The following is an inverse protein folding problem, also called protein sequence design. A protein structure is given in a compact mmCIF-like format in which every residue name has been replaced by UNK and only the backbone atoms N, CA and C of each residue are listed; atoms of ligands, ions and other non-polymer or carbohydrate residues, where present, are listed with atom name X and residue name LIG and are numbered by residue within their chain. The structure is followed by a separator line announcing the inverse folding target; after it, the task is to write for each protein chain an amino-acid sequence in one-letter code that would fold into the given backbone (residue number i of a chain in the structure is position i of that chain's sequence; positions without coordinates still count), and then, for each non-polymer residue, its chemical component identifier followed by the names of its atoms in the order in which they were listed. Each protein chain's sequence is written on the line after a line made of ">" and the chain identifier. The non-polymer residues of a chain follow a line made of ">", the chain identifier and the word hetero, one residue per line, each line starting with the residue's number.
data_IF_872633008364
#
_entry.id   IF_872633008364
#
_cell.length_a   1.000
_cell.length_b   1.000
_cell.length_c   1.000
_cell.angle_alpha   90.00
_cell.angle_beta   90.00
_cell.angle_gamma   90.00
#
_symmetry.space_group_name_H-M   'P 1'
#
loop_
_entity.id
_entity.type
_entity.pdbx_description
1 polymer ?
2 polymer ?
3 polymer ?
4 non-polymer ?
5 non-polymer ?
6 water ?
#
# COMPACT_ATOMS: atom_id res chain seq x y z
N UNK A 1 -4.21 -18.58 9.48
CA UNK A 1 -3.11 -17.78 8.89
C UNK A 1 -2.63 -16.70 9.83
N UNK A 2 -1.49 -16.08 9.51
CA UNK A 2 -0.86 -15.02 10.33
C UNK A 2 -1.63 -13.71 10.13
N UNK A 3 -1.50 -12.80 11.10
CA UNK A 3 -2.14 -11.46 11.06
C UNK A 3 -1.13 -10.40 11.47
N UNK A 4 -1.41 -9.16 11.11
CA UNK A 4 -0.51 -8.04 11.41
C UNK A 4 -1.33 -6.78 11.70
N UNK A 5 -0.76 -5.91 12.52
CA UNK A 5 -1.23 -4.53 12.65
C UNK A 5 -0.03 -3.65 12.34
N UNK A 6 -0.23 -2.68 11.46
CA UNK A 6 0.86 -1.79 11.00
C UNK A 6 0.33 -0.38 10.93
N UNK A 7 1.17 0.55 11.36
CA UNK A 7 0.92 1.99 11.19
C UNK A 7 1.99 2.56 10.27
N UNK A 8 1.56 3.41 9.34
CA UNK A 8 2.43 4.06 8.33
C UNK A 8 2.28 5.56 8.51
N UNK A 9 3.40 6.25 8.64
CA UNK A 9 3.43 7.72 8.84
C UNK A 9 4.30 8.33 7.77
N UNK A 10 3.79 9.36 7.11
CA UNK A 10 4.53 10.15 6.12
C UNK A 10 4.51 11.60 6.54
N UNK A 11 5.68 12.22 6.47
CA UNK A 11 6.01 13.57 6.95
C UNK A 11 6.72 14.32 5.81
N UNK A 12 6.15 15.40 5.27
CA UNK A 12 6.76 16.14 4.14
C UNK A 12 6.88 17.61 4.50
N UNK A 13 8.10 18.15 4.53
CA UNK A 13 8.30 19.60 4.81
C UNK A 13 7.84 20.40 3.60
N UNK A 14 7.31 21.60 3.86
CA UNK A 14 6.72 22.47 2.82
C UNK A 14 7.32 23.86 3.02
N UNK A 15 8.55 24.07 2.52
CA UNK A 15 9.26 25.32 2.78
C UNK A 15 8.49 26.45 2.10
N UNK A 16 8.45 27.60 2.75
CA UNK A 16 7.78 28.79 2.22
C UNK A 16 6.75 29.31 3.21
N UNK A 17 5.86 28.45 3.70
CA UNK A 17 4.91 28.85 4.76
C UNK A 17 4.33 27.63 5.47
N UNK A 18 4.34 27.69 6.80
CA UNK A 18 3.52 26.82 7.65
C UNK A 18 4.13 25.45 7.86
N UNK A 19 3.28 24.52 8.26
CA UNK A 19 3.67 23.23 8.87
C UNK A 19 3.80 22.16 7.82
N UNK A 20 4.53 21.08 8.14
CA UNK A 20 4.66 19.96 7.22
C UNK A 20 3.33 19.21 7.04
N UNK A 21 3.22 18.52 5.91
CA UNK A 21 2.14 17.53 5.64
C UNK A 21 2.42 16.32 6.54
N UNK A 22 1.40 15.85 7.24
CA UNK A 22 1.50 14.60 8.05
C UNK A 22 0.30 13.72 7.74
N UNK A 23 0.58 12.48 7.34
CA UNK A 23 -0.46 11.47 7.00
C UNK A 23 -0.14 10.21 7.80
N UNK A 24 -1.11 9.74 8.57
CA UNK A 24 -0.98 8.48 9.34
C UNK A 24 -2.08 7.54 8.88
N UNK A 25 -1.74 6.29 8.63
CA UNK A 25 -2.73 5.23 8.25
C UNK A 25 -2.46 3.99 9.11
N UNK A 26 -3.51 3.34 9.58
CA UNK A 26 -3.41 2.07 10.33
C UNK A 26 -4.10 0.98 9.55
N UNK A 27 -3.47 -0.19 9.53
CA UNK A 27 -3.99 -1.40 8.85
C UNK A 27 -4.03 -2.55 9.85
N UNK A 28 -5.06 -3.38 9.73
CA UNK A 28 -5.03 -4.79 10.18
C UNK A 28 -4.98 -5.63 8.91
N UNK A 29 -3.96 -6.47 8.78
CA UNK A 29 -3.74 -7.25 7.54
C UNK A 29 -3.78 -6.23 6.39
N UNK A 30 -4.63 -6.46 5.38
CA UNK A 30 -4.69 -5.62 4.15
C UNK A 30 -5.93 -4.70 4.24
N UNK A 31 -6.40 -4.41 5.45
CA UNK A 31 -7.58 -3.56 5.70
C UNK A 31 -7.16 -2.28 6.43
N UNK A 32 -7.30 -1.14 5.77
CA UNK A 32 -7.12 0.18 6.43
C UNK A 32 -8.24 0.34 7.44
N UNK A 33 -7.93 0.78 8.67
CA UNK A 33 -9.02 0.97 9.67
C UNK A 33 -9.03 2.38 10.24
N UNK A 34 -7.92 3.13 10.21
CA UNK A 34 -7.86 4.51 10.75
C UNK A 34 -7.02 5.38 9.82
N UNK A 35 -7.25 6.69 9.86
CA UNK A 35 -6.40 7.65 9.14
C UNK A 35 -6.35 8.96 9.93
N UNK A 36 -5.24 9.66 9.77
CA UNK A 36 -5.09 11.09 10.16
C UNK A 36 -4.43 11.81 8.99
N UNK A 37 -4.96 12.98 8.62
CA UNK A 37 -4.35 13.84 7.59
C UNK A 37 -4.31 15.24 8.16
N UNK A 38 -3.11 15.80 8.31
CA UNK A 38 -2.85 17.18 8.81
C UNK A 38 -3.72 18.16 8.03
N UNK A 39 -4.01 17.88 6.75
CA UNK A 39 -4.67 18.87 5.86
C UNK A 39 -6.18 18.65 5.84
N UNK A 40 -6.71 17.63 6.52
CA UNK A 40 -8.16 17.38 6.60
C UNK A 40 -8.78 18.26 7.67
N UNK A 41 -10.10 18.40 7.67
CA UNK A 41 -10.87 19.36 8.50
C UNK A 41 -10.97 18.89 9.95
N UNK A 42 -11.12 17.58 10.18
CA UNK A 42 -11.49 17.03 11.51
C UNK A 42 -10.37 17.30 12.54
N UNK A 43 -9.11 17.22 12.13
CA UNK A 43 -7.96 17.20 13.06
C UNK A 43 -8.15 16.10 14.10
N UNK A 44 -8.76 14.99 13.71
CA UNK A 44 -9.01 13.81 14.58
C UNK A 44 -8.48 12.56 13.87
N UNK A 45 -8.10 11.54 14.62
CA UNK A 45 -8.02 10.18 14.05
C UNK A 45 -9.43 9.80 13.60
N UNK A 46 -9.56 9.29 12.37
CA UNK A 46 -10.87 8.97 11.76
C UNK A 46 -10.97 7.47 11.48
N UNK A 47 -12.18 6.89 11.62
CA UNK A 47 -12.43 5.51 11.23
C UNK A 47 -12.44 5.33 9.71
N UNK A 48 -11.98 4.18 9.23
CA UNK A 48 -12.03 3.77 7.81
C UNK A 48 -12.52 2.33 7.64
N UNK A 49 -12.96 1.68 8.73
CA UNK A 49 -13.63 0.36 8.70
C UNK A 49 -14.78 0.36 9.69
N UNK A 50 -15.92 -0.28 9.38
CA UNK A 50 -17.08 -0.22 10.27
C UNK A 50 -16.80 -0.80 11.66
N UNK A 51 -15.96 -1.84 11.77
CA UNK A 51 -15.71 -2.54 13.05
C UNK A 51 -14.92 -1.67 14.05
N UNK A 52 -14.21 -0.62 13.60
CA UNK A 52 -13.50 0.28 14.55
C UNK A 52 -14.48 1.32 15.10
N UNK A 53 -15.62 1.56 14.44
CA UNK A 53 -16.66 2.50 14.93
C UNK A 53 -17.28 1.96 16.22
N UNK A 54 -17.07 0.68 16.55
CA UNK A 54 -17.49 0.05 17.84
C UNK A 54 -16.77 0.72 19.02
N UNK A 55 -15.63 1.38 18.78
CA UNK A 55 -14.80 1.98 19.85
C UNK A 55 -15.42 3.30 20.33
N UNK A 56 -15.40 3.52 21.64
CA UNK A 56 -16.06 4.69 22.26
C UNK A 56 -15.28 5.98 22.08
N UNK A 57 -15.85 7.12 22.54
CA UNK A 57 -15.22 8.43 22.37
C UNK A 57 -13.81 8.50 22.98
N UNK A 58 -13.58 7.74 24.06
CA UNK A 58 -12.30 7.69 24.80
C UNK A 58 -11.21 7.13 23.88
N UNK A 59 -11.57 6.20 22.98
CA UNK A 59 -10.62 5.62 22.00
C UNK A 59 -10.20 6.73 21.02
N UNK A 60 -11.17 7.45 20.45
CA UNK A 60 -10.89 8.50 19.44
C UNK A 60 -10.14 9.67 20.07
N UNK A 61 -10.45 10.05 21.32
CA UNK A 61 -9.68 11.09 22.04
C UNK A 61 -8.22 10.62 22.21
N UNK A 62 -8.01 9.37 22.64
CA UNK A 62 -6.67 8.84 22.93
C UNK A 62 -5.85 8.74 21.64
N UNK A 63 -6.45 8.20 20.58
CA UNK A 63 -5.74 8.01 19.30
C UNK A 63 -5.45 9.38 18.65
N UNK A 64 -6.34 10.34 18.82
CA UNK A 64 -6.12 11.71 18.30
C UNK A 64 -4.95 12.35 19.05
N UNK A 65 -4.94 12.24 20.39
CA UNK A 65 -3.83 12.79 21.21
C UNK A 65 -2.50 12.16 20.77
N UNK A 66 -2.46 10.82 20.64
CA UNK A 66 -1.21 10.11 20.27
C UNK A 66 -0.78 10.48 18.85
N UNK A 67 -1.70 10.55 17.90
CA UNK A 67 -1.31 10.82 16.49
C UNK A 67 -0.81 12.27 16.39
N UNK A 68 -1.35 13.20 17.19
CA UNK A 68 -0.85 14.61 17.19
C UNK A 68 0.55 14.66 17.80
N UNK A 69 0.83 13.83 18.80
CA UNK A 69 2.17 13.70 19.42
C UNK A 69 3.14 13.20 18.35
N UNK A 70 2.76 12.14 17.63
CA UNK A 70 3.55 11.58 16.49
C UNK A 70 3.82 12.70 15.49
N UNK A 71 2.79 13.47 15.15
CA UNK A 71 2.91 14.59 14.18
C UNK A 71 3.97 15.60 14.64
N UNK A 72 3.91 16.02 15.91
CA UNK A 72 4.86 17.03 16.44
C UNK A 72 6.28 16.46 16.45
N UNK A 73 6.46 15.19 16.82
CA UNK A 73 7.81 14.56 16.77
C UNK A 73 8.34 14.64 15.34
N UNK A 74 7.51 14.30 14.37
CA UNK A 74 7.91 14.31 12.94
C UNK A 74 8.23 15.74 12.49
N UNK A 75 7.50 16.72 12.98
CA UNK A 75 7.78 18.14 12.63
C UNK A 75 9.19 18.49 13.12
N UNK A 76 9.48 18.14 14.36
CA UNK A 76 10.80 18.45 14.97
C UNK A 76 11.88 17.68 14.22
N UNK A 77 11.61 16.41 13.91
CA UNK A 77 12.58 15.53 13.23
C UNK A 77 13.01 16.13 11.90
N UNK A 78 12.10 16.72 11.13
CA UNK A 78 12.45 17.31 9.81
C UNK A 78 13.54 18.38 10.04
N UNK A 79 13.41 19.16 11.11
CA UNK A 79 14.41 20.20 11.46
C UNK A 79 15.71 19.57 11.88
N UNK A 80 15.65 18.57 12.76
CA UNK A 80 16.84 17.84 13.27
C UNK A 80 17.62 17.25 12.09
N UNK A 81 16.92 16.58 11.18
CA UNK A 81 17.54 15.85 10.04
C UNK A 81 18.16 16.85 9.06
N UNK A 82 17.50 17.98 8.82
CA UNK A 82 18.04 19.08 7.97
C UNK A 82 19.41 19.51 8.55
N UNK A 83 19.49 19.62 9.87
CA UNK A 83 20.73 19.94 10.61
C UNK A 83 21.79 18.85 10.45
N UNK A 84 21.43 17.60 10.70
CA UNK A 84 22.38 16.46 10.62
C UNK A 84 23.00 16.38 9.23
N UNK A 85 22.24 16.68 8.17
CA UNK A 85 22.68 16.52 6.76
C UNK A 85 23.11 17.86 6.14
N UNK A 86 23.13 18.94 6.94
CA UNK A 86 23.62 20.28 6.52
C UNK A 86 22.86 20.71 5.27
N UNK A 87 21.53 20.55 5.26
CA UNK A 87 20.68 20.89 4.10
C UNK A 87 20.06 22.27 4.34
N UNK A 88 19.72 22.98 3.26
CA UNK A 88 19.11 24.33 3.30
C UNK A 88 17.64 24.23 3.73
N UNK A 89 17.06 25.36 4.16
CA UNK A 89 15.62 25.50 4.52
C UNK A 89 14.77 25.47 3.25
N UNK A 90 15.39 25.49 2.07
CA UNK A 90 14.74 25.72 0.76
C UNK A 90 14.08 24.44 0.22
N UNK A 91 14.60 23.27 0.56
CA UNK A 91 14.18 21.98 -0.05
C UNK A 91 13.09 21.30 0.75
N UNK A 92 12.19 20.62 0.06
CA UNK A 92 11.20 19.69 0.68
C UNK A 92 11.88 18.35 0.95
N UNK A 93 11.67 17.79 2.14
CA UNK A 93 12.24 16.47 2.52
C UNK A 93 11.13 15.62 3.11
N UNK A 94 11.35 14.32 3.12
CA UNK A 94 10.33 13.32 3.50
C UNK A 94 10.86 12.45 4.63
N UNK A 95 10.07 12.29 5.68
CA UNK A 95 10.33 11.25 6.72
C UNK A 95 9.20 10.23 6.62
N UNK A 96 9.54 8.96 6.77
CA UNK A 96 8.54 7.87 6.81
C UNK A 96 8.85 7.00 8.02
N UNK A 97 7.81 6.55 8.69
CA UNK A 97 7.92 5.65 9.85
C UNK A 97 6.90 4.53 9.66
N UNK A 98 7.30 3.30 9.90
CA UNK A 98 6.35 2.17 9.92
C UNK A 98 6.65 1.35 11.16
N UNK A 99 5.63 0.99 11.92
CA UNK A 99 5.82 0.06 13.05
C UNK A 99 4.59 -0.84 13.15
N UNK A 100 4.77 -1.96 13.82
CA UNK A 100 3.66 -2.89 14.01
C UNK A 100 4.12 -4.24 14.47
N UNK A 101 3.18 -5.17 14.54
CA UNK A 101 3.44 -6.53 15.07
C UNK A 101 2.77 -7.54 14.16
N UNK A 102 3.42 -8.71 14.03
CA UNK A 102 2.86 -9.92 13.38
C UNK A 102 2.48 -10.93 14.46
N UNK A 103 1.36 -11.62 14.29
CA UNK A 103 0.98 -12.80 15.13
C UNK A 103 0.79 -13.99 14.17
N UNK A 104 1.03 -15.20 14.66
CA UNK A 104 0.81 -16.41 13.86
C UNK A 104 -0.64 -16.81 13.83
N UNK A 105 -0.93 -18.01 13.33
CA UNK A 105 -2.30 -18.57 13.23
C UNK A 105 -2.93 -18.70 14.63
N UNK A 106 -2.11 -18.85 15.67
CA UNK A 106 -2.56 -18.98 17.08
C UNK A 106 -2.74 -17.60 17.71
N UNK A 107 -2.54 -16.53 16.94
CA UNK A 107 -2.65 -15.10 17.36
C UNK A 107 -1.63 -14.74 18.45
N UNK A 108 -0.56 -15.54 18.59
CA UNK A 108 0.55 -15.22 19.52
C UNK A 108 1.61 -14.41 18.77
N UNK A 109 2.30 -13.54 19.51
CA UNK A 109 3.38 -12.66 19.00
C UNK A 109 4.38 -13.49 18.18
N UNK A 110 4.67 -13.03 16.97
CA UNK A 110 5.66 -13.62 16.05
C UNK A 110 6.86 -12.67 15.93
N UNK A 111 6.60 -11.40 15.62
CA UNK A 111 7.68 -10.40 15.43
C UNK A 111 7.11 -8.99 15.54
N UNK A 112 7.99 -8.05 15.88
CA UNK A 112 7.69 -6.63 15.94
C UNK A 112 8.67 -5.86 15.08
N UNK A 113 8.32 -4.64 14.71
CA UNK A 113 9.18 -3.83 13.83
C UNK A 113 8.88 -2.36 14.06
N UNK A 114 9.90 -1.56 13.81
CA UNK A 114 9.84 -0.08 13.86
C UNK A 114 10.95 0.43 12.95
N UNK A 115 10.58 0.88 11.76
CA UNK A 115 11.50 1.29 10.69
C UNK A 115 11.29 2.78 10.41
N UNK A 116 12.37 3.51 10.17
CA UNK A 116 12.36 4.97 9.92
C UNK A 116 13.22 5.25 8.69
N UNK A 117 12.74 6.11 7.79
CA UNK A 117 13.44 6.49 6.55
C UNK A 117 13.50 8.01 6.44
N UNK A 118 14.55 8.52 5.80
CA UNK A 118 14.69 9.94 5.43
C UNK A 118 14.95 10.02 3.94
N UNK A 119 14.15 10.80 3.23
CA UNK A 119 14.20 11.00 1.76
C UNK A 119 14.27 9.64 1.04
N UNK A 120 13.47 8.67 1.49
CA UNK A 120 13.23 7.41 0.78
C UNK A 120 14.33 6.37 0.99
N UNK A 121 15.25 6.64 1.91
CA UNK A 121 16.36 5.71 2.25
C UNK A 121 16.27 5.29 3.72
N UNK A 122 16.66 4.05 3.99
CA UNK A 122 16.82 3.54 5.37
C UNK A 122 17.55 4.59 6.21
N UNK A 123 17.03 4.86 7.40
CA UNK A 123 17.69 5.73 8.40
C UNK A 123 18.03 4.86 9.62
N UNK A 124 17.03 4.48 10.39
CA UNK A 124 17.23 3.62 11.59
C UNK A 124 16.07 2.62 11.70
N UNK A 125 16.39 1.39 12.11
CA UNK A 125 15.38 0.32 12.23
C UNK A 125 15.66 -0.49 13.50
N UNK A 126 14.62 -0.84 14.22
CA UNK A 126 14.68 -1.76 15.37
C UNK A 126 14.97 -3.15 14.83
N UNK A 127 15.96 -3.83 15.40
CA UNK A 127 16.30 -5.21 14.97
C UNK A 127 15.26 -6.19 15.52
N UNK A 128 15.23 -7.40 14.94
CA UNK A 128 14.25 -8.46 15.26
C UNK A 128 14.25 -8.74 16.78
N UNK A 129 15.39 -8.61 17.46
CA UNK A 129 15.48 -8.90 18.92
C UNK A 129 14.77 -7.81 19.74
N UNK A 130 14.35 -6.70 19.12
CA UNK A 130 13.65 -5.56 19.76
C UNK A 130 14.51 -4.97 20.90
N UNK A 131 15.83 -5.12 20.81
CA UNK A 131 16.78 -4.69 21.87
C UNK A 131 17.87 -3.81 21.28
N UNK A 132 17.98 -3.72 19.95
CA UNK A 132 19.15 -3.15 19.24
C UNK A 132 18.68 -2.48 17.95
N UNK A 133 19.57 -1.69 17.34
CA UNK A 133 19.24 -0.77 16.22
C UNK A 133 20.19 -0.98 15.05
N UNK A 134 19.66 -0.87 13.84
CA UNK A 134 20.43 -0.77 12.59
C UNK A 134 20.39 0.69 12.14
N UNK A 135 21.52 1.39 12.27
CA UNK A 135 21.70 2.78 11.79
C UNK A 135 22.47 2.75 10.46
N UNK A 136 21.91 3.37 9.42
CA UNK A 136 22.43 3.27 8.03
C UNK A 136 23.68 4.14 7.85
N UNK A 137 23.77 5.27 8.54
CA UNK A 137 24.84 6.27 8.34
C UNK A 137 25.12 6.99 9.66
N UNK A 138 26.02 7.97 9.67
CA UNK A 138 26.49 8.55 10.95
C UNK A 138 25.42 9.45 11.57
N UNK A 139 24.54 10.04 10.78
CA UNK A 139 23.39 10.80 11.30
C UNK A 139 22.50 9.84 12.10
N UNK A 140 22.18 8.69 11.51
CA UNK A 140 21.35 7.65 12.15
C UNK A 140 22.08 7.10 13.39
N UNK A 141 23.43 7.06 13.35
CA UNK A 141 24.24 6.59 14.51
C UNK A 141 24.06 7.56 15.69
N UNK A 142 23.99 8.86 15.42
CA UNK A 142 23.71 9.89 16.45
C UNK A 142 22.33 9.61 17.04
N UNK A 143 21.34 9.35 16.19
CA UNK A 143 19.98 8.99 16.68
C UNK A 143 20.05 7.71 17.52
N UNK A 144 20.81 6.71 17.06
CA UNK A 144 20.94 5.43 17.80
C UNK A 144 21.45 5.69 19.21
N UNK A 145 22.50 6.52 19.36
CA UNK A 145 23.07 6.85 20.70
C UNK A 145 21.97 7.50 21.55
N UNK A 146 21.21 8.42 20.96
CA UNK A 146 20.13 9.14 21.68
C UNK A 146 19.08 8.13 22.16
N UNK A 147 18.68 7.23 21.28
CA UNK A 147 17.59 6.25 21.58
C UNK A 147 18.07 5.18 22.56
N UNK A 148 19.35 4.83 22.53
CA UNK A 148 19.95 3.90 23.53
C UNK A 148 19.91 4.58 24.91
N UNK A 149 20.35 5.84 25.01
CA UNK A 149 20.39 6.61 26.27
C UNK A 149 18.98 6.75 26.85
N UNK A 150 17.96 6.89 26.01
CA UNK A 150 16.56 7.12 26.43
C UNK A 150 15.77 5.80 26.49
N UNK A 151 16.42 4.65 26.29
CA UNK A 151 15.81 3.30 26.45
C UNK A 151 14.58 3.16 25.54
N UNK A 152 14.67 3.66 24.31
CA UNK A 152 13.54 3.64 23.34
C UNK A 152 13.21 2.18 22.97
N UNK A 153 14.22 1.35 22.72
CA UNK A 153 13.99 -0.07 22.35
C UNK A 153 13.12 -0.74 23.41
N UNK A 154 13.40 -0.50 24.70
CA UNK A 154 12.63 -1.13 25.82
C UNK A 154 11.16 -0.69 25.75
N UNK A 155 10.90 0.59 25.48
CA UNK A 155 9.53 1.14 25.36
C UNK A 155 8.83 0.50 24.16
N UNK A 156 9.49 0.43 23.02
CA UNK A 156 8.87 -0.17 21.82
C UNK A 156 8.64 -1.67 22.04
N UNK A 157 9.59 -2.37 22.64
CA UNK A 157 9.46 -3.83 22.87
C UNK A 157 8.21 -4.09 23.71
N UNK A 158 7.98 -3.28 24.76
CA UNK A 158 6.81 -3.43 25.65
C UNK A 158 5.52 -3.25 24.85
N UNK A 159 5.48 -2.23 23.97
CA UNK A 159 4.32 -1.98 23.08
C UNK A 159 4.13 -3.16 22.10
N UNK A 160 5.20 -3.57 21.43
CA UNK A 160 5.11 -4.51 20.28
C UNK A 160 4.71 -5.90 20.78
N UNK A 161 5.19 -6.32 21.95
CA UNK A 161 4.88 -7.65 22.53
C UNK A 161 3.57 -7.60 23.33
N UNK A 162 3.14 -6.40 23.73
CA UNK A 162 1.99 -6.16 24.63
C UNK A 162 0.80 -5.55 23.90
N UNK A 163 0.63 -4.23 24.04
CA UNK A 163 -0.50 -3.45 23.50
C UNK A 163 -0.75 -3.80 22.04
N UNK A 164 0.30 -3.87 21.22
CA UNK A 164 0.16 -4.07 19.75
C UNK A 164 -0.59 -5.38 19.49
N UNK A 165 -0.14 -6.49 20.07
CA UNK A 165 -0.75 -7.82 19.84
C UNK A 165 -2.10 -7.89 20.55
N UNK A 166 -2.23 -7.28 21.73
CA UNK A 166 -3.51 -7.32 22.49
C UNK A 166 -4.61 -6.60 21.69
N UNK A 167 -4.29 -5.44 21.12
CA UNK A 167 -5.30 -4.65 20.37
C UNK A 167 -5.50 -5.25 18.97
N UNK A 168 -4.48 -5.85 18.37
CA UNK A 168 -4.68 -6.63 17.11
C UNK A 168 -5.71 -7.73 17.37
N UNK A 169 -5.54 -8.52 18.42
CA UNK A 169 -6.50 -9.61 18.77
C UNK A 169 -7.89 -9.01 18.97
N UNK A 170 -8.00 -7.85 19.64
CA UNK A 170 -9.30 -7.19 19.88
C UNK A 170 -9.94 -6.83 18.53
N UNK A 171 -9.17 -6.21 17.63
CA UNK A 171 -9.68 -5.81 16.29
C UNK A 171 -10.12 -7.05 15.50
N UNK A 172 -9.33 -8.14 15.52
CA UNK A 172 -9.65 -9.37 14.76
C UNK A 172 -10.98 -9.94 15.26
N UNK A 173 -11.23 -9.87 16.57
CA UNK A 173 -12.49 -10.37 17.18
C UNK A 173 -13.65 -9.46 16.78
N UNK A 174 -13.48 -8.15 16.97
CA UNK A 174 -14.54 -7.15 16.73
C UNK A 174 -14.90 -7.13 15.24
N UNK A 175 -13.91 -7.32 14.35
CA UNK A 175 -14.10 -7.26 12.89
C UNK A 175 -14.17 -8.64 12.26
N UNK A 176 -14.51 -9.67 13.04
CA UNK A 176 -14.37 -11.09 12.62
C UNK A 176 -15.11 -11.35 11.30
N UNK A 177 -16.29 -10.76 11.10
CA UNK A 177 -17.15 -10.99 9.90
C UNK A 177 -16.37 -10.74 8.62
N UNK A 178 -15.41 -9.80 8.60
CA UNK A 178 -14.59 -9.47 7.41
C UNK A 178 -13.13 -9.85 7.64
N UNK A 179 -12.54 -9.45 8.77
CA UNK A 179 -11.09 -9.64 9.01
C UNK A 179 -10.72 -11.13 9.06
N UNK A 180 -11.60 -11.99 9.56
CA UNK A 180 -11.31 -13.44 9.72
C UNK A 180 -11.88 -14.22 8.54
N UNK A 181 -12.44 -13.53 7.55
CA UNK A 181 -13.03 -14.15 6.34
C UNK A 181 -11.98 -14.10 5.24
N UNK A 182 -11.72 -15.24 4.58
CA UNK A 182 -10.89 -15.27 3.36
C UNK A 182 -11.84 -15.23 2.17
N UNK A 183 -11.50 -14.43 1.16
CA UNK A 183 -12.23 -14.32 -0.13
C UNK A 183 -11.33 -14.95 -1.20
N UNK A 184 -11.66 -16.17 -1.63
CA UNK A 184 -10.88 -16.90 -2.65
C UNK A 184 -10.98 -16.13 -3.96
N UNK A 185 -9.93 -16.14 -4.80
CA UNK A 185 -9.98 -15.47 -6.09
C UNK A 185 -11.04 -16.08 -7.01
N UNK A 186 -11.78 -15.22 -7.69
CA UNK A 186 -12.63 -15.55 -8.85
C UNK A 186 -11.72 -15.54 -10.08
N UNK A 187 -11.54 -16.70 -10.72
CA UNK A 187 -10.50 -16.87 -11.76
C UNK A 187 -11.16 -17.11 -13.12
N UNK A 188 -10.55 -16.56 -14.16
CA UNK A 188 -10.91 -16.88 -15.57
C UNK A 188 -9.69 -16.62 -16.44
N UNK A 189 -9.73 -17.12 -17.68
CA UNK A 189 -8.66 -16.89 -18.67
C UNK A 189 -9.23 -16.07 -19.83
N UNK A 190 -8.41 -15.19 -20.41
CA UNK A 190 -8.72 -14.51 -21.68
C UNK A 190 -7.61 -14.81 -22.69
N UNK A 191 -7.94 -14.58 -23.95
CA UNK A 191 -7.08 -14.93 -25.11
C UNK A 191 -6.99 -13.70 -26.01
N UNK A 192 -5.77 -13.35 -26.42
CA UNK A 192 -5.46 -12.17 -27.27
C UNK A 192 -4.49 -12.64 -28.37
N UNK A 193 -4.82 -12.42 -29.65
CA UNK A 193 -3.98 -12.82 -30.80
C UNK A 193 -3.37 -11.57 -31.43
N UNK A 194 -2.03 -11.44 -31.39
CA UNK A 194 -1.28 -10.24 -31.90
C UNK A 194 -1.01 -10.46 -33.41
N UNK A 195 -0.83 -11.71 -33.80
CA UNK A 195 -0.45 -12.16 -35.16
C UNK A 195 -1.07 -13.53 -35.43
N UNK A 196 -0.78 -14.12 -36.59
CA UNK A 196 -1.26 -15.48 -36.96
C UNK A 196 -0.46 -16.54 -36.19
N UNK A 197 0.71 -16.21 -35.63
CA UNK A 197 1.64 -17.22 -35.08
C UNK A 197 1.79 -17.08 -33.55
N UNK A 198 1.27 -16.03 -32.94
CA UNK A 198 1.50 -15.70 -31.51
C UNK A 198 0.17 -15.35 -30.87
N UNK A 199 -0.14 -15.93 -29.70
CA UNK A 199 -1.30 -15.54 -28.89
C UNK A 199 -0.84 -15.30 -27.45
N UNK A 200 -1.55 -14.45 -26.72
CA UNK A 200 -1.32 -14.22 -25.27
C UNK A 200 -2.51 -14.79 -24.50
N UNK A 201 -2.23 -15.69 -23.55
CA UNK A 201 -3.21 -16.18 -22.55
C UNK A 201 -3.04 -15.33 -21.29
N UNK A 202 -4.14 -14.79 -20.78
CA UNK A 202 -4.11 -14.04 -19.51
C UNK A 202 -4.93 -14.79 -18.49
N UNK A 203 -4.33 -15.10 -17.35
CA UNK A 203 -4.97 -15.73 -16.19
C UNK A 203 -5.34 -14.65 -15.18
N UNK A 204 -6.63 -14.51 -14.88
CA UNK A 204 -7.15 -13.44 -13.99
C UNK A 204 -7.49 -14.01 -12.61
N UNK A 205 -7.15 -13.26 -11.56
CA UNK A 205 -7.60 -13.51 -10.18
C UNK A 205 -8.29 -12.22 -9.69
N UNK A 206 -9.58 -12.29 -9.36
CA UNK A 206 -10.37 -11.09 -9.00
C UNK A 206 -11.01 -11.26 -7.63
N UNK A 207 -11.25 -10.15 -6.97
CA UNK A 207 -12.10 -10.07 -5.76
C UNK A 207 -11.57 -10.97 -4.65
N UNK A 208 -10.25 -11.02 -4.46
CA UNK A 208 -9.68 -11.87 -3.39
C UNK A 208 -9.19 -11.03 -2.21
N UNK A 209 -9.13 -11.69 -1.06
CA UNK A 209 -8.64 -11.12 0.20
C UNK A 209 -8.17 -12.28 1.07
N UNK A 210 -6.98 -12.25 1.70
CA UNK A 210 -6.03 -11.12 1.61
C UNK A 210 -5.29 -10.99 0.27
N UNK A 211 -4.39 -10.01 0.16
CA UNK A 211 -3.72 -9.63 -1.11
C UNK A 211 -2.72 -10.70 -1.53
N UNK A 212 -2.09 -11.41 -0.59
CA UNK A 212 -1.06 -12.43 -0.90
C UNK A 212 -1.65 -13.48 -1.86
N UNK A 213 -1.00 -13.70 -2.99
CA UNK A 213 -1.46 -14.69 -4.01
C UNK A 213 -0.26 -15.08 -4.85
N UNK A 214 -0.29 -16.29 -5.42
CA UNK A 214 0.74 -16.77 -6.37
C UNK A 214 0.03 -17.26 -7.62
N UNK A 215 0.36 -16.66 -8.75
CA UNK A 215 -0.06 -17.11 -10.10
C UNK A 215 1.19 -17.62 -10.80
N UNK A 216 1.15 -18.85 -11.30
CA UNK A 216 2.27 -19.46 -12.05
C UNK A 216 1.72 -20.13 -13.30
N UNK A 217 2.53 -20.13 -14.35
CA UNK A 217 2.22 -20.85 -15.61
C UNK A 217 3.04 -22.13 -15.67
N UNK A 218 2.44 -23.18 -16.20
CA UNK A 218 3.18 -24.41 -16.60
C UNK A 218 2.94 -24.67 -18.09
N UNK A 219 3.93 -25.27 -18.74
CA UNK A 219 3.85 -25.78 -20.13
C UNK A 219 4.12 -27.28 -20.02
N UNK A 220 3.14 -28.11 -20.38
CA UNK A 220 3.25 -29.58 -20.31
C UNK A 220 3.62 -29.99 -18.87
N UNK A 221 3.03 -29.32 -17.87
CA UNK A 221 3.20 -29.66 -16.45
C UNK A 221 4.54 -29.23 -15.86
N UNK A 222 5.31 -28.38 -16.53
CA UNK A 222 6.61 -27.84 -16.02
C UNK A 222 6.53 -26.31 -15.93
N UNK A 223 7.05 -25.72 -14.86
CA UNK A 223 7.00 -24.25 -14.60
C UNK A 223 7.63 -23.49 -15.78
N UNK A 224 6.96 -22.43 -16.24
CA UNK A 224 7.50 -21.53 -17.29
C UNK A 224 7.47 -20.08 -16.80
N UNK A 225 8.62 -19.41 -16.86
CA UNK A 225 8.79 -17.95 -16.58
C UNK A 225 9.10 -17.21 -17.88
N UNK A 226 9.80 -17.85 -18.83
CA UNK A 226 10.06 -17.29 -20.18
C UNK A 226 8.72 -16.82 -20.78
N UNK A 227 8.72 -15.62 -21.38
CA UNK A 227 7.58 -15.07 -22.13
C UNK A 227 6.36 -14.92 -21.21
N UNK A 228 6.56 -14.69 -19.91
CA UNK A 228 5.44 -14.39 -18.99
C UNK A 228 5.51 -12.94 -18.52
N UNK A 229 4.36 -12.42 -18.11
CA UNK A 229 4.20 -11.08 -17.49
C UNK A 229 3.27 -11.26 -16.29
N UNK A 230 3.71 -10.81 -15.12
CA UNK A 230 2.93 -10.83 -13.86
C UNK A 230 2.79 -9.38 -13.40
N UNK A 231 1.55 -8.84 -13.34
CA UNK A 231 1.35 -7.44 -12.89
C UNK A 231 1.37 -7.42 -11.36
N UNK A 232 1.74 -6.26 -10.82
CA UNK A 232 1.65 -5.97 -9.37
C UNK A 232 0.20 -6.20 -8.95
N UNK A 233 0.01 -6.86 -7.83
CA UNK A 233 -1.32 -7.01 -7.19
C UNK A 233 -1.87 -5.61 -6.93
N UNK A 234 -3.14 -5.40 -7.23
CA UNK A 234 -3.73 -4.04 -7.25
C UNK A 234 -5.06 -4.07 -6.51
N UNK A 235 -5.46 -2.96 -5.86
CA UNK A 235 -6.73 -2.92 -5.14
C UNK A 235 -7.92 -2.75 -6.09
N UNK A 236 -8.99 -3.49 -5.85
CA UNK A 236 -10.25 -3.35 -6.61
C UNK A 236 -10.93 -2.05 -6.20
N UNK A 237 -10.73 -1.61 -4.94
CA UNK A 237 -11.37 -0.40 -4.38
C UNK A 237 -12.52 -0.73 -3.43
N UNK A 238 -12.94 -1.99 -3.37
CA UNK A 238 -14.02 -2.48 -2.47
C UNK A 238 -13.41 -3.31 -1.32
N UNK A 239 -12.09 -3.21 -1.12
CA UNK A 239 -11.37 -3.94 -0.05
C UNK A 239 -10.73 -5.22 -0.53
N UNK A 240 -11.04 -5.63 -1.76
CA UNK A 240 -10.46 -6.85 -2.37
C UNK A 240 -9.35 -6.48 -3.35
N UNK A 241 -8.68 -7.49 -3.88
CA UNK A 241 -7.49 -7.31 -4.74
C UNK A 241 -7.69 -8.07 -6.05
N UNK A 242 -6.86 -7.67 -7.01
CA UNK A 242 -6.86 -8.21 -8.38
C UNK A 242 -5.42 -8.49 -8.80
N UNK A 243 -5.23 -9.47 -9.67
CA UNK A 243 -3.90 -9.73 -10.27
C UNK A 243 -4.13 -10.51 -11.55
N UNK A 244 -3.23 -10.36 -12.51
CA UNK A 244 -3.21 -11.25 -13.68
C UNK A 244 -1.78 -11.65 -14.02
N UNK A 245 -1.68 -12.78 -14.69
CA UNK A 245 -0.42 -13.34 -15.22
C UNK A 245 -0.68 -13.69 -16.68
N UNK A 246 0.26 -13.37 -17.56
CA UNK A 246 0.11 -13.62 -19.00
C UNK A 246 1.28 -14.47 -19.50
N UNK A 247 1.01 -15.29 -20.51
CA UNK A 247 2.05 -16.07 -21.23
C UNK A 247 1.82 -15.91 -22.71
N UNK A 248 2.88 -15.71 -23.47
CA UNK A 248 2.88 -15.71 -24.96
C UNK A 248 3.12 -17.16 -25.42
N UNK A 249 2.26 -17.66 -26.30
CA UNK A 249 2.27 -19.08 -26.73
C UNK A 249 2.14 -19.11 -28.26
N UNK A 250 2.63 -20.18 -28.90
CA UNK A 250 2.41 -20.36 -30.33
C UNK A 250 0.91 -20.61 -30.55
N UNK A 251 0.32 -19.89 -31.50
CA UNK A 251 -1.08 -20.06 -31.93
C UNK A 251 -1.33 -21.54 -32.22
N UNK A 252 -2.37 -22.13 -31.60
CA UNK A 252 -2.73 -23.55 -31.76
C UNK A 252 -2.22 -24.44 -30.64
N UNK A 253 -1.32 -23.95 -29.77
CA UNK A 253 -0.71 -24.75 -28.68
C UNK A 253 -1.21 -24.29 -27.31
N UNK A 254 -2.31 -23.51 -27.27
CA UNK A 254 -2.90 -22.99 -26.01
C UNK A 254 -3.14 -24.11 -24.99
N UNK A 255 -3.57 -25.30 -25.45
CA UNK A 255 -3.99 -26.42 -24.56
C UNK A 255 -2.82 -26.96 -23.74
N UNK A 256 -1.56 -26.73 -24.13
CA UNK A 256 -0.36 -27.20 -23.38
C UNK A 256 -0.18 -26.43 -22.08
N UNK A 257 -0.79 -25.24 -21.96
CA UNK A 257 -0.47 -24.26 -20.91
C UNK A 257 -1.54 -24.31 -19.83
N UNK A 258 -1.11 -24.28 -18.58
CA UNK A 258 -2.01 -24.22 -17.41
C UNK A 258 -1.59 -23.08 -16.50
N UNK A 259 -2.58 -22.37 -15.96
CA UNK A 259 -2.39 -21.34 -14.93
C UNK A 259 -2.73 -21.95 -13.57
N UNK A 260 -1.86 -21.74 -12.59
CA UNK A 260 -1.95 -22.29 -11.21
C UNK A 260 -2.11 -21.14 -10.23
N UNK A 261 -3.15 -21.21 -9.40
CA UNK A 261 -3.53 -20.10 -8.48
C UNK A 261 -3.48 -20.62 -7.05
N UNK A 262 -2.59 -20.06 -6.23
CA UNK A 262 -2.47 -20.38 -4.79
C UNK A 262 -2.94 -19.18 -3.97
N UNK A 263 -3.81 -19.44 -2.99
CA UNK A 263 -4.39 -18.39 -2.13
C UNK A 263 -4.88 -19.04 -0.84
N UNK A 264 -4.72 -18.35 0.28
CA UNK A 264 -5.19 -18.79 1.63
C UNK A 264 -6.66 -19.26 1.57
N UNK A 265 -7.48 -18.66 0.70
CA UNK A 265 -8.93 -18.91 0.60
C UNK A 265 -9.26 -20.16 -0.21
N UNK A 266 -8.25 -20.80 -0.80
CA UNK A 266 -8.40 -22.03 -1.64
C UNK A 266 -7.90 -23.25 -0.88
N UNK A 267 -8.76 -24.24 -0.57
CA UNK A 267 -8.32 -25.48 0.09
C UNK A 267 -7.16 -26.16 -0.66
N UNK A 268 -7.29 -26.20 -1.99
CA UNK A 268 -6.27 -26.72 -2.93
C UNK A 268 -6.05 -25.66 -4.01
N UNK A 269 -4.82 -25.49 -4.55
CA UNK A 269 -4.61 -24.60 -5.69
C UNK A 269 -5.53 -24.96 -6.87
N UNK A 270 -5.96 -23.94 -7.61
CA UNK A 270 -6.79 -24.07 -8.84
C UNK A 270 -5.85 -24.21 -10.04
N UNK A 271 -6.31 -24.95 -11.04
CA UNK A 271 -5.68 -25.06 -12.38
C UNK A 271 -6.69 -24.60 -13.43
N UNK A 272 -6.27 -23.66 -14.29
CA UNK A 272 -7.09 -23.19 -15.42
C UNK A 272 -6.37 -23.57 -16.72
N UNK A 273 -7.16 -23.89 -17.75
CA UNK A 273 -6.65 -24.26 -19.09
C UNK A 273 -7.58 -23.62 -20.12
N UNK A 274 -7.03 -23.18 -21.25
CA UNK A 274 -7.82 -22.61 -22.37
C UNK A 274 -8.41 -23.77 -23.16
N UNK B 1 16.31 10.64 -3.06
CA UNK B 1 16.15 9.65 -4.18
C UNK B 1 14.90 9.99 -4.99
N UNK B 2 14.87 9.58 -6.26
CA UNK B 2 13.70 9.75 -7.16
C UNK B 2 13.33 8.39 -7.75
N UNK B 3 12.06 8.00 -7.66
CA UNK B 3 11.54 6.75 -8.26
C UNK B 3 10.29 7.10 -9.06
N UNK B 4 10.20 6.62 -10.30
CA UNK B 4 9.12 7.00 -11.25
C UNK B 4 7.91 6.11 -10.99
N UNK B 5 6.68 6.65 -11.04
CA UNK B 5 5.50 5.84 -10.77
C UNK B 5 5.25 4.76 -11.81
N UNK B 6 4.86 3.57 -11.34
CA UNK B 6 4.18 2.52 -12.13
C UNK B 6 2.70 2.87 -12.15
N UNK B 7 2.02 2.59 -13.26
CA UNK B 7 0.60 2.99 -13.47
C UNK B 7 -0.16 1.77 -13.97
N UNK B 8 -1.27 1.44 -13.31
CA UNK B 8 -2.28 0.51 -13.85
C UNK B 8 -3.61 1.25 -13.91
N UNK B 9 -4.29 1.17 -15.04
CA UNK B 9 -5.64 1.74 -15.25
C UNK B 9 -6.58 0.60 -15.55
N UNK B 10 -7.67 0.48 -14.80
CA UNK B 10 -8.51 -0.74 -14.83
C UNK B 10 -9.86 -0.45 -14.19
N UNK B 11 -10.82 -1.33 -14.44
CA UNK B 11 -12.16 -1.24 -13.85
C UNK B 11 -12.20 -2.18 -12.63
N UNK B 12 -13.05 -1.86 -11.66
CA UNK B 12 -13.24 -2.71 -10.48
C UNK B 12 -13.82 -4.06 -10.91
N UNK B 13 -14.81 -4.02 -11.81
CA UNK B 13 -15.55 -5.19 -12.32
C UNK B 13 -15.36 -5.35 -13.82
N UNK B 14 -15.44 -6.58 -14.39
CA UNK B 14 -15.40 -6.74 -15.83
C UNK B 14 -16.46 -5.84 -16.47
N UNK B 15 -16.09 -5.07 -17.50
CA UNK B 15 -16.89 -3.94 -18.00
C UNK B 15 -17.96 -4.43 -18.96
N UNK B 16 -19.17 -3.89 -18.83
CA UNK B 16 -20.26 -4.04 -19.82
C UNK B 16 -20.84 -2.64 -20.07
N UNK B 17 -21.06 -2.31 -21.34
CA UNK B 17 -21.65 -1.02 -21.77
C UNK B 17 -22.98 -0.84 -21.03
N UNK B 18 -23.16 0.31 -20.40
CA UNK B 18 -24.41 0.70 -19.74
C UNK B 18 -24.50 0.24 -18.31
N UNK B 19 -23.47 -0.45 -17.79
CA UNK B 19 -23.50 -0.99 -16.41
C UNK B 19 -22.49 -0.21 -15.57
N UNK B 20 -23.01 0.47 -14.55
CA UNK B 20 -22.25 1.28 -13.55
C UNK B 20 -21.07 0.47 -13.03
N UNK B 21 -19.93 1.14 -12.87
CA UNK B 21 -18.64 0.47 -12.55
C UNK B 21 -17.76 1.52 -11.86
N UNK B 22 -16.51 1.16 -11.58
CA UNK B 22 -15.50 2.05 -10.95
C UNK B 22 -14.26 2.01 -11.84
N UNK B 23 -13.80 3.19 -12.25
CA UNK B 23 -12.53 3.37 -13.00
C UNK B 23 -11.43 3.64 -11.98
N UNK B 24 -10.39 2.80 -12.01
CA UNK B 24 -9.25 2.87 -11.07
C UNK B 24 -7.98 3.28 -11.81
N UNK B 25 -7.19 4.13 -11.18
CA UNK B 25 -5.79 4.39 -11.60
C UNK B 25 -4.93 4.17 -10.37
N UNK B 26 -4.15 3.09 -10.39
CA UNK B 26 -3.31 2.70 -9.25
C UNK B 26 -1.88 3.13 -9.57
N UNK B 27 -1.35 4.04 -8.78
CA UNK B 27 0.03 4.57 -8.98
C UNK B 27 0.87 4.09 -7.81
N UNK B 28 2.02 3.52 -8.11
CA UNK B 28 2.86 2.88 -7.07
C UNK B 28 4.32 3.02 -7.43
N UNK B 29 5.18 2.71 -6.46
CA UNK B 29 6.63 2.64 -6.65
C UNK B 29 7.28 4.00 -6.84
N UNK B 30 6.62 5.11 -6.45
CA UNK B 30 7.14 6.47 -6.69
C UNK B 30 7.68 7.10 -5.40
N UNK B 31 8.60 8.04 -5.59
CA UNK B 31 9.23 8.88 -4.53
C UNK B 31 9.82 10.09 -5.25
N UNK B 32 9.63 11.33 -4.75
CA UNK B 32 8.87 11.63 -3.54
C UNK B 32 7.34 11.54 -3.72
N UNK B 33 6.57 11.90 -2.69
CA UNK B 33 5.10 11.63 -2.60
C UNK B 33 4.28 12.63 -3.42
N UNK B 34 4.76 13.83 -3.73
CA UNK B 34 3.95 14.81 -4.51
C UNK B 34 3.73 14.22 -5.91
N UNK B 35 2.47 14.08 -6.31
CA UNK B 35 2.09 13.46 -7.60
C UNK B 35 0.76 14.08 -8.03
N UNK B 36 0.59 14.24 -9.34
CA UNK B 36 -0.67 14.74 -9.95
C UNK B 36 -1.25 13.60 -10.77
N UNK B 37 -2.48 13.20 -10.47
CA UNK B 37 -3.17 12.08 -11.15
C UNK B 37 -4.56 12.57 -11.55
N UNK B 38 -4.86 12.52 -12.84
CA UNK B 38 -6.21 12.82 -13.38
C UNK B 38 -6.75 11.58 -14.10
N UNK B 39 -8.05 11.35 -13.98
CA UNK B 39 -8.77 10.39 -14.84
C UNK B 39 -9.38 11.20 -15.99
N UNK B 40 -9.28 10.69 -17.21
CA UNK B 40 -9.74 11.41 -18.43
C UNK B 40 -10.90 10.61 -19.03
N UNK B 41 -11.94 11.32 -19.47
CA UNK B 41 -13.01 10.77 -20.33
C UNK B 41 -12.90 11.48 -21.68
N UNK B 42 -12.53 10.76 -22.74
CA UNK B 42 -12.34 11.33 -24.10
C UNK B 42 -11.40 12.54 -24.01
N UNK B 43 -10.34 12.41 -23.22
CA UNK B 43 -9.23 13.39 -23.13
C UNK B 43 -9.51 14.53 -22.15
N UNK B 44 -10.71 14.60 -21.58
CA UNK B 44 -11.15 15.68 -20.66
C UNK B 44 -11.09 15.17 -19.22
N UNK B 45 -10.52 15.99 -18.32
CA UNK B 45 -10.33 15.66 -16.88
C UNK B 45 -11.69 15.44 -16.23
N UNK B 46 -11.85 14.32 -15.52
CA UNK B 46 -13.07 13.99 -14.73
C UNK B 46 -12.98 14.70 -13.38
N UNK B 47 -14.08 15.33 -12.96
CA UNK B 47 -14.16 16.11 -11.71
C UNK B 47 -14.52 15.18 -10.55
N UNK B 48 -14.17 15.54 -9.32
CA UNK B 48 -14.65 14.86 -8.08
C UNK B 48 -14.07 13.43 -7.98
N UNK B 49 -12.93 13.16 -8.64
CA UNK B 49 -12.18 11.89 -8.48
C UNK B 49 -11.68 11.83 -7.04
N UNK B 50 -11.77 10.66 -6.41
CA UNK B 50 -11.32 10.46 -5.01
C UNK B 50 -10.02 9.68 -5.04
N UNK B 51 -9.30 9.69 -3.93
CA UNK B 51 -8.06 8.88 -3.83
C UNK B 51 -7.91 8.35 -2.41
N UNK B 52 -7.18 7.25 -2.31
CA UNK B 52 -6.84 6.60 -1.02
C UNK B 52 -5.89 7.48 -0.22
N UNK B 53 -5.72 7.13 1.04
CA UNK B 53 -4.77 7.77 1.97
C UNK B 53 -3.38 7.24 1.62
N UNK B 54 -2.45 8.18 1.46
CA UNK B 54 -1.05 7.87 1.10
C UNK B 54 -0.47 6.81 2.04
N UNK B 55 0.10 5.78 1.45
CA UNK B 55 0.82 4.72 2.19
C UNK B 55 2.04 4.34 1.36
N UNK B 56 2.83 3.41 1.86
CA UNK B 56 4.10 3.03 1.19
C UNK B 56 4.42 1.57 1.47
N UNK B 57 5.31 1.07 0.62
CA UNK B 57 5.77 -0.34 0.55
C UNK B 57 7.07 -0.50 1.35
N UNK B 58 7.60 -1.73 1.39
CA UNK B 58 8.81 -2.10 2.18
C UNK B 58 10.01 -1.27 1.72
N UNK B 59 10.08 -0.93 0.44
CA UNK B 59 11.22 -0.17 -0.14
C UNK B 59 11.00 1.32 0.03
N UNK B 60 9.97 1.73 0.78
CA UNK B 60 9.60 3.13 1.11
C UNK B 60 8.88 3.83 -0.05
N UNK B 61 8.69 3.17 -1.19
CA UNK B 61 8.02 3.85 -2.33
C UNK B 61 6.52 3.94 -2.04
N UNK B 62 5.89 5.00 -2.52
CA UNK B 62 4.49 5.35 -2.20
C UNK B 62 3.53 4.66 -3.15
N UNK B 63 2.29 4.47 -2.72
CA UNK B 63 1.19 4.05 -3.62
C UNK B 63 -0.09 4.77 -3.24
N UNK B 64 -0.91 5.04 -4.26
CA UNK B 64 -2.24 5.67 -4.17
C UNK B 64 -3.18 5.01 -5.16
N UNK B 65 -4.45 4.89 -4.80
CA UNK B 65 -5.53 4.57 -5.76
C UNK B 65 -6.37 5.82 -5.99
N UNK B 66 -6.50 6.23 -7.25
CA UNK B 66 -7.48 7.25 -7.70
C UNK B 66 -8.63 6.52 -8.37
N UNK B 67 -9.86 6.94 -8.08
CA UNK B 67 -11.05 6.17 -8.54
C UNK B 67 -12.26 7.10 -8.71
N UNK B 68 -13.13 6.71 -9.62
CA UNK B 68 -14.42 7.39 -9.86
C UNK B 68 -15.44 6.36 -10.37
N UNK B 69 -16.71 6.61 -10.07
CA UNK B 69 -17.81 5.83 -10.70
C UNK B 69 -17.81 6.20 -12.18
N UNK B 70 -18.05 5.24 -13.06
CA UNK B 70 -18.25 5.48 -14.51
C UNK B 70 -19.18 4.41 -15.06
N UNK B 71 -19.86 4.75 -16.14
CA UNK B 71 -20.67 3.80 -16.95
C UNK B 71 -19.99 3.68 -18.29
N UNK B 72 -19.24 2.58 -18.54
CA UNK B 72 -18.58 2.38 -19.83
C UNK B 72 -19.61 2.34 -20.96
N UNK B 73 -19.17 2.73 -22.16
CA UNK B 73 -19.95 2.61 -23.43
C UNK B 73 -19.01 2.09 -24.51
N UNK B 74 -19.53 1.85 -25.71
CA UNK B 74 -18.73 1.34 -26.86
C UNK B 74 -17.69 2.39 -27.27
N UNK B 75 -18.09 3.67 -27.32
CA UNK B 75 -17.31 4.75 -27.99
C UNK B 75 -16.42 5.50 -26.97
N UNK B 76 -16.85 5.66 -25.72
CA UNK B 76 -16.17 6.52 -24.72
C UNK B 76 -14.80 5.93 -24.38
N UNK B 77 -13.77 6.76 -24.42
CA UNK B 77 -12.37 6.37 -24.11
C UNK B 77 -12.00 6.93 -22.74
N UNK B 78 -11.37 6.11 -21.90
CA UNK B 78 -10.90 6.50 -20.55
C UNK B 78 -9.40 6.32 -20.48
N UNK B 79 -8.76 7.16 -19.67
CA UNK B 79 -7.30 7.10 -19.45
C UNK B 79 -6.96 7.69 -18.08
N UNK B 80 -5.72 7.46 -17.67
CA UNK B 80 -5.12 8.06 -16.47
C UNK B 80 -3.93 8.92 -16.92
N UNK B 81 -3.85 10.15 -16.43
CA UNK B 81 -2.73 11.08 -16.70
C UNK B 81 -1.96 11.35 -15.41
N UNK B 82 -0.66 11.06 -15.41
CA UNK B 82 0.20 11.15 -14.20
C UNK B 82 1.33 12.15 -14.48
N UNK B 83 1.49 13.14 -13.60
CA UNK B 83 2.71 13.99 -13.58
C UNK B 83 3.44 13.74 -12.27
N UNK B 84 4.77 13.79 -12.34
CA UNK B 84 5.67 13.51 -11.21
C UNK B 84 7.02 14.11 -11.55
N UNK B 85 7.82 14.45 -10.54
CA UNK B 85 9.14 15.12 -10.76
C UNK B 85 10.03 14.27 -11.68
N UNK B 86 9.84 12.94 -11.71
CA UNK B 86 10.65 11.99 -12.51
C UNK B 86 10.24 12.00 -13.99
N UNK B 87 9.14 12.65 -14.35
CA UNK B 87 8.59 12.64 -15.74
C UNK B 87 8.81 14.01 -16.38
N UNK B 88 9.49 14.05 -17.52
CA UNK B 88 9.70 15.28 -18.34
C UNK B 88 8.37 15.71 -18.98
N UNK B 89 7.47 14.77 -19.25
CA UNK B 89 6.11 15.03 -19.79
C UNK B 89 5.09 14.21 -19.00
N UNK B 90 3.82 14.67 -18.86
CA UNK B 90 2.76 13.81 -18.31
C UNK B 90 2.75 12.43 -18.99
N UNK B 91 2.54 11.37 -18.23
CA UNK B 91 2.35 10.00 -18.78
C UNK B 91 0.85 9.73 -18.85
N UNK B 92 0.34 9.39 -20.04
CA UNK B 92 -1.09 9.01 -20.24
C UNK B 92 -1.13 7.50 -20.50
N UNK B 93 -1.90 6.77 -19.69
CA UNK B 93 -2.14 5.30 -19.85
C UNK B 93 -3.63 5.12 -20.14
N UNK B 94 -3.94 4.53 -21.29
CA UNK B 94 -5.33 4.33 -21.78
C UNK B 94 -5.91 3.10 -21.07
N UNK B 95 -7.17 3.18 -20.66
CA UNK B 95 -7.92 2.00 -20.16
C UNK B 95 -8.14 1.03 -21.32
N UNK B 96 -7.71 -0.22 -21.15
CA UNK B 96 -7.62 -1.27 -22.20
C UNK B 96 -8.89 -2.13 -22.20
N UNK B 97 -9.55 -2.27 -21.04
CA UNK B 97 -10.82 -3.03 -20.84
C UNK B 97 -10.49 -4.51 -20.53
N UNK B 98 -9.39 -5.06 -21.03
CA UNK B 98 -8.85 -6.37 -20.59
C UNK B 98 -7.41 -6.18 -20.07
N UNK B 99 -7.21 -5.14 -19.26
CA UNK B 99 -5.92 -4.64 -18.67
C UNK B 99 -4.74 -5.46 -19.19
N UNK C 1 -4.20 0.19 18.10
CA UNK C 1 -3.85 1.32 18.99
C UNK C 1 -2.41 1.76 18.74
N UNK C 2 -2.18 3.07 18.63
CA UNK C 2 -0.84 3.68 18.45
C UNK C 2 0.02 3.48 19.69
N UNK C 3 1.34 3.56 19.52
CA UNK C 3 2.29 3.68 20.67
C UNK C 3 2.07 5.05 21.35
N UNK C 4 2.38 5.14 22.65
CA UNK C 4 1.97 6.32 23.47
C UNK C 4 2.81 7.56 23.10
N UNK C 5 4.11 7.38 22.90
CA UNK C 5 5.07 8.48 22.68
C UNK C 5 5.97 8.22 21.48
N UNK C 6 6.54 9.29 20.93
CA UNK C 6 7.58 9.22 19.88
C UNK C 6 8.72 10.15 20.28
N UNK C 7 9.86 9.55 20.58
CA UNK C 7 11.12 10.27 20.89
C UNK C 7 11.73 10.74 19.57
N UNK C 8 12.17 12.00 19.51
CA UNK C 8 12.76 12.59 18.31
C UNK C 8 14.07 11.93 17.91
N UNK C 9 14.39 11.97 16.63
CA UNK C 9 15.70 11.49 16.10
C UNK C 9 16.82 12.42 16.58
X LIG D 1 -1.49 -2.83 2.81
X LIG D 1 -2.16 -4.07 2.63
X LIG D 1 -0.72 -2.78 4.12
X LIG D 1 0.52 -2.09 3.91
X LIG D 1 -0.43 -4.14 4.72
X LIG D 1 0.27 -4.03 5.95
X LIG E 1 -7.52 16.00 10.11
X LIG F 1 -7.86 13.26 10.01
X LIG G 1 11.55 8.96 3.71
X LIG H 1 11.31 10.06 15.81
X LIG I 1 -10.48 -6.21 -14.03
X LIG I 1 -10.19 -4.81 -14.12
X LIG I 1 -11.63 -6.59 -14.92
X LIG I 1 -12.42 -7.59 -14.27
X LIG I 1 -11.21 -7.09 -16.30
X LIG I 1 -11.54 -8.46 -16.48
X LIG J 1 8.56 5.60 18.98
X LIG J 1 7.66 5.10 19.98
X LIG J 1 9.96 5.82 19.53
X LIG J 1 9.91 6.69 20.67
X LIG J 1 10.92 6.35 18.49
X LIG J 1 10.52 7.61 17.96
#
# INVERSE_FOLDING_TARGET
>A
GSHSMRYFFTSVSRPGRGEPRFIAVGYVDDTQFVRFDSDAASQRMEPRAPWIEQEGPEYWDGETRKVKAHSQTHRVDLGTLRGYYNQSEAGSHTVQRMYGCDVGSDWRFLRGYHQYAYDGKDYIALKEDLRSWTAADMAAQTTKHKWEAAHVAEQLRAYLEGTCVEWLRRYLENGKETLQRTDAPKTHMTHHAVSDHEATLRCWALSFYPAEITLTWQRDGEDQTQDTELVETRPAGDGTFQKWAAVVVPSGQEQRYTCHVQHEGLPKPLTLRW
>B
IQRTPKIQVYSRHPAENGKSNFLNCYVSGFHPSDIEVDLLKNGERIEKVEHSDLSFSKDWSFYLLYYTEFTPTEKDEYACRVNHVTLSQPKIVKWDRDM
>C
KLVVGAVGV
>D hetero
1 GOL C1 O1 C2 O2 C3 O3
>E hetero
1 NA NA
>F hetero
1 NA NA
>G hetero
1 NA NA
>H hetero
1 NA NA
>I hetero
1 GOL C1 O1 C2 O2 C3 O3
>J hetero
1 GOL C1 O1 C2 O2 C3 O3
#
